data_IF_590832672334
#
_entry.id   IF_590832672334
#
_cell.length_a   1.000
_cell.length_b   1.000
_cell.length_c   1.000
_cell.angle_alpha   90.00
_cell.angle_beta   90.00
_cell.angle_gamma   90.00
#
_symmetry.space_group_name_H-M   'P 1'
#
loop_
_entity.id
_entity.type
_entity.pdbx_description
1 polymer ?
#
# COMPACT_ATOMS: atom_id res chain seq x y z
N UNK A 1 36.00 30.65 14.03
CA UNK A 1 35.27 30.90 12.71
C UNK A 1 35.57 30.70 11.21
N UNK A 2 36.97 29.89 11.31
CA UNK A 2 37.43 30.10 9.47
C UNK A 2 36.40 28.45 9.24
N UNK A 3 36.99 27.56 10.60
CA UNK A 3 35.58 26.22 9.97
C UNK A 3 34.57 26.21 9.52
N UNK A 4 33.43 27.01 9.96
CA UNK A 4 32.10 27.23 9.57
C UNK A 4 31.65 27.89 7.96
N UNK A 5 32.86 28.47 7.95
CA UNK A 5 33.00 29.14 6.06
C UNK A 5 33.40 28.49 5.14
N UNK A 6 34.44 26.99 5.23
CA UNK A 6 34.51 26.15 4.26
C UNK A 6 33.87 25.45 4.20
N UNK A 7 32.62 24.81 5.35
CA UNK A 7 31.21 23.99 5.15
C UNK A 7 30.63 24.57 4.48
N UNK A 8 30.23 25.80 4.41
CA UNK A 8 29.30 26.65 3.52
C UNK A 8 30.14 26.85 1.51
N UNK A 9 31.25 27.00 1.39
CA UNK A 9 31.64 27.00 0.52
C UNK A 9 31.79 25.42 0.00
N UNK A 10 32.00 24.43 0.29
CA UNK A 10 31.89 23.26 0.01
C UNK A 10 30.17 23.09 -0.20
N UNK A 11 29.69 23.13 0.90
CA UNK A 11 28.38 22.91 0.27
C UNK A 11 27.55 23.35 -0.81
N UNK A 12 28.20 24.86 -1.10
CA UNK A 12 27.80 25.51 -2.56
C UNK A 12 28.36 25.55 -3.56
N UNK A 13 29.46 25.09 -3.50
CA UNK A 13 30.11 24.18 -4.73
C UNK A 13 30.01 23.19 -5.04
N UNK A 14 29.36 22.02 -3.79
CA UNK A 14 28.76 20.84 -4.17
C UNK A 14 27.34 20.87 -4.67
N UNK A 15 26.62 22.37 -4.62
CA UNK A 15 25.33 22.34 -5.38
C UNK A 15 26.05 22.82 -6.82
N UNK A 16 27.03 23.50 -7.22
CA UNK A 16 27.04 23.65 -8.62
C UNK A 16 27.30 22.72 -9.35
N UNK A 17 27.71 21.71 -8.87
CA UNK A 17 28.08 20.39 -10.08
C UNK A 17 27.09 19.30 -10.44
N UNK A 18 25.85 19.45 -9.42
CA UNK A 18 24.70 18.49 -10.24
C UNK A 18 23.97 18.83 -10.86
N UNK A 19 23.40 18.49 -12.06
CA UNK A 19 22.72 18.58 -13.09
C UNK A 19 21.65 17.61 -12.70
N UNK A 20 20.09 18.32 -12.34
CA UNK A 20 18.96 17.65 -12.20
C UNK A 20 18.62 17.09 -13.41
N UNK A 21 17.88 15.35 -13.09
CA UNK A 21 17.38 14.90 -14.35
C UNK A 21 16.44 15.90 -15.19
N UNK A 22 15.45 16.64 -14.48
CA UNK A 22 14.86 17.43 -15.57
C UNK A 22 15.61 18.64 -16.13
N UNK A 23 16.77 19.05 -16.12
CA UNK A 23 17.70 19.80 -16.79
C UNK A 23 18.30 19.40 -17.88
N UNK A 24 18.18 18.23 -17.70
CA UNK A 24 18.74 17.38 -19.14
C UNK A 24 18.73 17.48 -20.85
N UNK A 25 19.33 17.56 -21.27
CA UNK A 25 18.38 18.13 -22.96
C UNK A 25 17.87 16.91 -23.56
N UNK A 26 17.74 16.13 -23.01
CA UNK A 26 17.18 15.29 -23.86
C UNK A 26 15.99 14.51 -23.02
N UNK A 27 15.59 15.34 -21.90
CA UNK A 27 14.81 15.13 -20.93
C UNK A 27 12.99 15.07 -21.47
N UNK A 28 12.37 14.53 -20.97
CA UNK A 28 12.25 13.07 -20.45
C UNK A 28 12.22 11.52 -20.50
N UNK A 29 13.37 11.91 -22.05
CA UNK A 29 13.42 9.92 -22.56
C UNK A 29 14.47 9.31 -22.16
N UNK A 30 14.08 8.83 -20.93
CA UNK A 30 14.54 7.51 -19.98
C UNK A 30 14.94 6.40 -20.80
N UNK A 31 15.63 6.14 -20.46
CA UNK A 31 16.03 4.60 -20.79
C UNK A 31 16.62 3.99 -19.79
N UNK A 32 16.48 2.37 -20.00
CA UNK A 32 16.74 1.10 -18.96
C UNK A 32 17.17 -0.56 -19.92
N UNK A 33 17.85 -1.00 -18.58
CA UNK A 33 18.09 -2.32 -19.54
C UNK A 33 17.06 -3.64 -18.97
N UNK A 34 16.46 -3.66 -20.16
CA UNK A 34 15.44 -4.68 -20.50
C UNK A 34 15.91 -6.18 -19.70
N UNK A 35 17.66 -6.32 -20.01
CA UNK A 35 18.16 -7.75 -19.11
C UNK A 35 17.79 -7.78 -17.91
N UNK A 36 17.84 -6.90 -17.19
CA UNK A 36 17.74 -6.50 -15.77
C UNK A 36 16.53 -6.47 -15.42
N UNK A 37 15.88 -5.46 -15.81
CA UNK A 37 14.52 -5.57 -15.33
C UNK A 37 13.31 -6.83 -15.96
N UNK A 38 13.48 -7.23 -16.73
CA UNK A 38 12.27 -8.09 -17.53
C UNK A 38 12.64 -9.48 -16.30
N UNK A 39 13.59 -10.43 -15.70
CA UNK A 39 13.46 -11.00 -14.60
C UNK A 39 12.63 -10.87 -13.46
N UNK A 40 13.06 -9.66 -13.16
CA UNK A 40 12.18 -9.33 -11.88
C UNK A 40 10.80 -8.93 -12.69
N UNK A 41 10.19 -8.03 -13.55
CA UNK A 41 9.56 -7.79 -13.97
C UNK A 41 8.38 -9.29 -14.05
N UNK A 42 9.14 -10.35 -14.65
CA UNK A 42 8.32 -12.02 -14.27
C UNK A 42 8.12 -12.12 -12.82
N UNK A 43 8.60 -11.98 -12.32
CA UNK A 43 8.09 -12.99 -10.69
C UNK A 43 7.36 -11.72 -9.83
N UNK A 44 7.14 -10.59 -10.17
CA UNK A 44 6.25 -8.99 -9.79
C UNK A 44 5.22 -9.59 -10.26
N UNK A 45 4.66 -9.94 -12.13
CA UNK A 45 3.71 -10.45 -12.84
C UNK A 45 3.04 -11.53 -11.98
N UNK A 46 4.08 -12.79 -11.88
CA UNK A 46 3.65 -14.27 -11.05
C UNK A 46 2.50 -13.50 -9.80
N UNK A 47 3.64 -12.91 -8.84
CA UNK A 47 3.04 -12.64 -7.69
C UNK A 47 1.92 -11.93 -7.74
N UNK A 48 1.65 -10.35 -8.62
CA UNK A 48 0.46 -10.04 -8.90
C UNK A 48 -0.79 -10.77 -9.42
N UNK A 49 -0.52 -11.90 -10.36
CA UNK A 49 -1.42 -12.80 -10.71
C UNK A 49 -1.85 -13.84 -9.56
N UNK A 50 -0.88 -13.91 -9.19
CA UNK A 50 -0.93 -15.09 -7.69
C UNK A 50 -2.07 -14.65 -6.75
N UNK A 51 -2.21 -13.26 -6.14
CA UNK A 51 -2.54 -12.26 -5.16
C UNK A 51 -4.08 -11.95 -5.92
N UNK A 52 -4.36 -11.56 -7.27
CA UNK A 52 -5.21 -11.44 -7.51
C UNK A 52 -6.39 -12.65 -8.03
N UNK A 53 -6.12 -13.56 -8.24
CA UNK A 53 -6.47 -14.83 -8.33
C UNK A 53 -7.30 -15.46 -7.13
N UNK A 54 -6.46 -15.30 -6.03
CA UNK A 54 -6.96 -15.35 -4.88
C UNK A 54 -7.94 -14.57 -3.51
N UNK A 55 -8.18 -13.20 -4.41
CA UNK A 55 -9.15 -12.00 -4.14
C UNK A 55 -10.05 -12.67 -4.70
N UNK A 56 -9.90 -12.72 -6.07
CA UNK A 56 -11.23 -13.23 -6.75
C UNK A 56 -12.03 -14.14 -6.59
N UNK A 57 -11.60 -15.51 -5.60
CA UNK A 57 -12.46 -16.55 -5.04
C UNK A 57 -13.13 -16.28 -3.94
N UNK A 58 -13.03 -14.60 -3.45
CA UNK A 58 -13.54 -14.33 -2.03
C UNK A 58 -15.18 -13.89 -1.99
N UNK A 59 -15.56 -14.14 -1.27
CA UNK A 59 -17.09 -13.34 -1.80
C UNK A 59 -16.98 -11.77 -1.14
N UNK A 60 -18.06 -11.05 -1.56
CA UNK A 60 -17.65 -9.29 -1.56
C UNK A 60 -17.48 -9.07 -0.01
N UNK A 61 -18.23 -9.47 1.03
CA UNK A 61 -17.85 -8.79 2.01
C UNK A 61 -16.18 -9.20 2.67
N UNK A 62 -15.63 -10.13 2.30
CA UNK A 62 -14.12 -10.43 2.37
C UNK A 62 -12.92 -9.71 1.71
N UNK A 63 -13.71 -9.93 -0.06
CA UNK A 63 -13.19 -8.65 -0.57
C UNK A 63 -12.97 -6.93 0.37
N UNK A 64 -14.46 -7.26 0.46
CA UNK A 64 -14.09 -5.37 1.36
C UNK A 64 -13.83 -5.57 2.65
N UNK A 65 -13.45 -6.20 3.04
CA UNK A 65 -12.56 -6.67 4.32
C UNK A 65 -10.85 -6.53 4.15
N UNK A 66 -10.42 -7.25 2.99
CA UNK A 66 -9.87 -7.05 2.50
C UNK A 66 -8.81 -5.60 1.72
N UNK A 67 -9.65 -5.55 1.14
CA UNK A 67 -9.41 -3.41 0.78
C UNK A 67 -9.62 -2.40 1.35
N UNK A 68 -9.78 -2.70 2.64
CA UNK A 68 -10.22 -2.38 3.68
C UNK A 68 -8.92 -2.08 5.08
N UNK A 69 -8.55 -3.21 4.99
CA UNK A 69 -7.56 -3.86 5.37
C UNK A 69 -5.86 -3.06 4.67
N UNK A 70 -5.78 -3.29 3.38
CA UNK A 70 -4.68 -2.74 2.59
C UNK A 70 -5.14 -1.16 2.76
N UNK A 71 -6.22 -0.20 2.44
CA UNK A 71 -6.48 0.79 2.87
C UNK A 71 -5.67 1.71 4.26
N UNK A 72 -6.06 1.19 5.49
CA UNK A 72 -5.96 1.28 6.23
C UNK A 72 -3.83 1.29 6.32
N UNK A 73 -3.44 0.01 5.49
CA UNK A 73 -1.76 0.25 5.30
C UNK A 73 -1.49 1.15 4.90
N UNK A 74 -1.98 1.61 3.52
CA UNK A 74 -1.81 2.11 2.97
C UNK A 74 -1.64 4.03 3.70
N UNK A 75 -2.67 4.04 3.86
CA UNK A 75 -2.85 5.65 4.75
C UNK A 75 -1.87 5.27 5.84
N UNK A 76 -1.26 4.91 6.89
CA UNK A 76 -0.57 5.03 8.03
C UNK A 76 0.42 4.54 7.42
N UNK A 77 0.59 4.08 6.33
CA UNK A 77 2.36 4.33 5.73
C UNK A 77 2.52 5.85 5.41
N UNK A 78 1.87 6.13 4.58
CA UNK A 78 1.89 7.11 4.11
C UNK A 78 2.47 8.66 4.83
N UNK A 79 1.53 8.78 5.88
CA UNK A 79 1.44 9.71 7.00
C UNK A 79 2.83 9.59 7.77
N UNK A 80 3.54 7.94 7.93
CA UNK A 80 5.01 8.05 8.52
C UNK A 80 5.59 8.09 7.76
N UNK A 81 5.87 8.51 6.12
CA UNK A 81 6.60 8.92 4.83
C UNK A 81 6.77 10.31 5.58
N UNK A 82 5.45 11.08 5.21
CA UNK A 82 5.71 12.30 5.52
C UNK A 82 6.29 12.83 7.20
N UNK A 83 6.32 11.90 7.99
CA UNK A 83 6.22 12.31 9.27
C UNK A 83 5.48 12.82 9.98
N UNK A 84 4.35 12.30 9.50
CA UNK A 84 3.32 12.97 10.19
C UNK A 84 2.42 11.52 10.97
N UNK A 85 2.04 11.82 12.42
CA UNK A 85 1.53 10.82 13.09
C UNK A 85 -0.27 10.95 13.51
N UNK A 86 -0.47 12.63 12.90
CA UNK A 86 -2.30 12.35 13.69
C UNK A 86 -3.10 11.73 13.67
N UNK A 87 -3.92 11.21 14.12
CA UNK A 87 -5.17 10.20 13.87
C UNK A 87 -6.18 10.65 12.98
N UNK A 88 -6.39 11.84 13.20
CA UNK A 88 -7.87 12.42 12.36
C UNK A 88 -7.40 12.93 11.02
N UNK A 89 -6.22 12.70 10.19
CA UNK A 89 -5.83 12.68 9.42
C UNK A 89 -5.92 11.58 7.96
N UNK A 90 -6.42 10.07 9.00
CA UNK A 90 -6.44 9.12 8.51
C UNK A 90 -7.73 9.19 7.37
N UNK A 91 -8.89 9.67 7.90
CA UNK A 91 -9.97 9.31 7.28
C UNK A 91 -10.10 10.10 5.91
N UNK A 92 -9.48 11.19 5.84
CA UNK A 92 -9.09 12.31 4.67
C UNK A 92 -8.24 11.79 3.43
N UNK A 93 -7.24 11.01 3.97
CA UNK A 93 -5.51 10.57 3.09
C UNK A 93 -7.25 8.72 2.24
N UNK A 94 -8.12 8.31 3.17
CA UNK A 94 -8.79 7.05 3.08
C UNK A 94 -9.86 7.59 1.59
N UNK A 95 -10.29 8.49 1.52
CA UNK A 95 -11.59 9.29 0.52
C UNK A 95 -10.30 9.80 -0.63
N UNK A 96 -8.96 10.27 -0.37
CA UNK A 96 -8.40 10.64 -1.16
C UNK A 96 -8.02 8.92 -2.66
N UNK A 97 -7.33 8.39 -1.16
CA UNK A 97 -7.23 6.56 -2.18
C UNK A 97 -8.49 6.02 -2.23
N UNK A 98 -9.68 6.31 -2.12
CA UNK A 98 -10.76 5.40 -2.35
C UNK A 98 -10.95 5.15 -3.57
N UNK A 99 -10.59 5.92 -4.92
CA UNK A 99 -11.35 6.53 -6.43
C UNK A 99 -9.95 6.39 -7.14
N UNK A 100 -9.20 5.47 -7.47
CA UNK A 100 -8.25 5.64 -8.50
C UNK A 100 -7.65 5.32 -10.08
N UNK A 101 -9.01 4.58 -10.03
CA UNK A 101 -8.61 3.27 -11.23
C UNK A 101 -9.38 4.17 -12.85
N UNK A 102 -10.61 4.89 -12.25
CA UNK A 102 -11.05 5.46 -13.62
C UNK A 102 -10.96 6.75 -14.40
N UNK A 103 -10.16 7.31 -13.83
CA UNK A 103 -9.88 8.59 -14.06
C UNK A 103 -8.43 9.03 -14.91
N UNK A 104 -8.44 9.89 -16.68
CA UNK A 104 -7.41 10.24 -16.63
C UNK A 104 -6.84 11.34 -15.50
N UNK A 105 -5.19 11.30 -15.61
CA UNK A 105 -5.06 12.28 -14.53
C UNK A 105 -4.56 13.90 -15.65
N UNK A 106 -5.29 14.44 -15.10
CA UNK A 106 -5.74 16.08 -15.77
C UNK A 106 -5.22 17.03 -14.76
N UNK A 107 -5.21 18.41 -15.06
CA UNK A 107 -4.25 19.30 -13.90
C UNK A 107 -5.24 19.85 -13.30
N UNK A 108 -6.53 19.21 -13.60
CA UNK A 108 -7.66 19.60 -12.18
C UNK A 108 -8.01 18.53 -11.64
N UNK A 109 -7.33 17.13 -11.83
CA UNK A 109 -8.13 15.89 -10.83
C UNK A 109 -6.02 16.49 -10.09
N UNK A 110 -5.10 17.03 -10.56
CA UNK A 110 -4.04 17.34 -10.05
C UNK A 110 -4.08 18.09 -8.82
N UNK A 111 -4.83 19.34 -9.57
CA UNK A 111 -5.47 20.32 -8.10
C UNK A 111 -6.19 20.36 -7.50
N UNK A 112 -6.98 19.21 -7.64
CA UNK A 112 -7.89 18.78 -6.64
C UNK A 112 -7.39 18.07 -5.38
N UNK A 113 -6.11 17.15 -5.84
CA UNK A 113 -5.69 16.06 -5.01
C UNK A 113 -4.47 17.35 -3.86
N UNK A 114 -3.77 18.33 -4.71
CA UNK A 114 -3.37 19.42 -3.90
C UNK A 114 -3.98 19.76 -2.58
N UNK A 115 -5.24 20.16 -3.36
CA UNK A 115 -6.31 21.10 -2.50
C UNK A 115 -6.56 19.77 -0.89
N UNK A 116 -6.73 19.13 -1.77
CA UNK A 116 -7.45 17.93 -0.64
C UNK A 116 -6.33 17.75 0.54
N UNK A 117 -4.59 17.31 -0.10
CA UNK A 117 -3.69 17.54 0.95
C UNK A 117 -3.63 18.06 1.26
N UNK A 118 -3.62 20.00 1.28
CA UNK A 118 -2.86 20.91 1.78
C UNK A 118 -3.78 21.23 2.63
N UNK A 119 -5.33 21.47 2.78
CA UNK A 119 -6.33 21.14 3.96
C UNK A 119 -6.28 19.81 4.56
N UNK A 120 -5.64 18.66 4.76
CA UNK A 120 -5.14 17.82 5.47
C UNK A 120 -4.16 18.07 6.11
N UNK A 121 -2.84 18.47 5.70
CA UNK A 121 -1.50 18.53 6.34
C UNK A 121 -1.37 20.04 6.18
N UNK A 122 -2.27 20.67 6.56
CA UNK A 122 -2.11 22.23 6.83
C UNK A 122 -0.96 22.90 6.29
N UNK A 123 -1.17 22.70 4.99
CA UNK A 123 -0.05 23.41 4.00
C UNK A 123 -0.43 25.08 3.43
N UNK A 124 0.50 25.90 4.51
CA UNK A 124 -0.23 27.30 3.66
C UNK A 124 0.33 27.43 1.94
N UNK A 125 -0.88 27.49 2.12
CA UNK A 125 -1.07 27.85 0.41
C UNK A 125 -0.49 29.22 0.29
N UNK A 126 0.33 30.02 -0.51
CA UNK A 126 0.91 31.26 -0.08
C UNK A 126 0.16 32.01 -1.28
N UNK A 127 -0.95 32.46 -1.03
CA UNK A 127 -1.30 33.89 -2.18
C UNK A 127 -1.62 33.14 -3.73
N UNK A 128 -2.43 32.07 -4.02
CA UNK A 128 -2.99 31.31 -5.31
C UNK A 128 -2.04 30.60 -5.69
N UNK A 129 -0.65 30.32 -5.73
CA UNK A 129 0.29 29.96 -6.32
C UNK A 129 0.70 28.38 -5.47
N UNK A 130 -0.35 27.66 -6.29
CA UNK A 130 -0.07 26.13 -6.18
C UNK A 130 1.39 25.62 -6.63
N UNK A 131 2.13 26.04 -7.45
CA UNK A 131 2.87 25.69 -7.90
C UNK A 131 4.10 25.90 -7.18
N UNK A 132 5.46 25.39 -7.69
CA UNK A 132 6.46 25.77 -6.59
C UNK A 132 7.15 26.74 -7.58
N UNK A 133 7.91 27.56 -7.09
CA UNK A 133 8.72 28.65 -7.61
C UNK A 133 9.78 28.08 -9.00
N UNK A 134 9.74 28.63 -10.04
CA UNK A 134 10.49 28.14 -10.84
C UNK A 134 9.65 26.92 -11.61
N UNK A 135 8.59 26.58 -11.37
CA UNK A 135 7.50 25.59 -12.56
C UNK A 135 7.55 26.05 -13.71
N UNK A 136 7.68 24.66 -14.34
CA UNK A 136 7.62 24.81 -15.60
C UNK A 136 6.09 23.89 -16.53
N UNK A 137 5.31 24.79 -16.58
CA UNK A 137 3.71 24.28 -17.34
C UNK A 137 3.87 23.26 -18.13
N UNK A 138 4.89 23.49 -19.25
CA UNK A 138 5.15 22.63 -20.58
C UNK A 138 5.66 20.96 -19.89
N UNK A 139 6.45 21.06 -18.69
CA UNK A 139 6.55 19.89 -18.51
C UNK A 139 5.66 18.91 -17.54
N UNK A 140 4.67 20.15 -17.20
CA UNK A 140 4.09 18.95 -16.89
C UNK A 140 2.75 18.41 -17.77
N UNK A 141 2.25 18.70 -18.38
CA UNK A 141 1.46 19.39 -19.64
C UNK A 141 2.07 17.49 -20.50
N UNK A 142 3.78 17.92 -21.05
CA UNK A 142 4.08 16.44 -21.32
C UNK A 142 3.73 15.60 -20.71
N UNK A 143 4.02 15.50 -19.26
CA UNK A 143 3.98 14.39 -18.18
C UNK A 143 2.52 13.76 -18.17
N UNK A 144 1.49 14.39 -18.28
CA UNK A 144 0.02 14.59 -18.18
C UNK A 144 -0.19 13.72 -19.38
N UNK A 145 0.45 14.36 -20.94
CA UNK A 145 -0.07 13.68 -22.08
C UNK A 145 0.35 12.58 -21.91
N UNK A 146 1.86 11.85 -21.74
CA UNK A 146 2.49 10.44 -21.52
C UNK A 146 2.22 9.58 -20.85
N UNK A 147 1.40 10.29 -19.76
CA UNK A 147 0.52 9.28 -18.36
C UNK A 147 -0.61 8.92 -18.88
N UNK A 148 -1.33 9.56 -19.52
CA UNK A 148 -2.56 8.88 -20.14
C UNK A 148 -2.29 8.29 -21.50
N UNK A 149 -1.35 7.96 -22.45
CA UNK A 149 -1.29 7.44 -23.25
C UNK A 149 -0.78 6.19 -23.16
N UNK A 150 -1.29 4.81 -23.98
CA UNK A 150 -1.28 3.32 -24.04
C UNK A 150 0.53 3.42 -24.25
N UNK A 151 0.75 2.36 -24.15
CA UNK A 151 1.60 1.58 -24.99
C UNK A 151 3.21 0.51 -24.18
N UNK A 152 3.10 1.20 -22.72
CA UNK A 152 3.98 0.83 -21.70
C UNK A 152 3.52 -0.30 -20.74
N UNK A 153 4.24 -1.18 -20.80
CA UNK A 153 3.97 -1.98 -19.44
C UNK A 153 3.80 -1.08 -18.28
N UNK A 154 2.62 -1.67 -17.57
CA UNK A 154 2.04 -0.42 -16.63
C UNK A 154 2.55 -0.41 -15.15
N UNK A 155 3.30 -1.57 -15.03
CA UNK A 155 4.37 -1.57 -13.80
C UNK A 155 5.40 -0.87 -13.97
N UNK A 156 5.79 -0.78 -15.35
CA UNK A 156 7.05 0.17 -15.08
C UNK A 156 6.78 1.60 -15.72
N UNK A 157 5.75 1.64 -16.11
CA UNK A 157 5.15 3.15 -16.63
C UNK A 157 4.38 3.20 -14.85
N UNK A 158 4.14 2.99 -14.09
CA UNK A 158 3.99 3.34 -12.54
C UNK A 158 5.27 4.28 -11.82
N UNK A 159 6.40 3.04 -11.82
CA UNK A 159 7.99 3.55 -11.63
C UNK A 159 7.99 4.89 -12.20
N UNK A 160 8.05 4.72 -13.56
CA UNK A 160 8.40 5.93 -14.29
C UNK A 160 7.39 7.04 -13.94
N UNK A 161 6.02 7.43 -13.78
CA UNK A 161 5.54 8.22 -13.10
C UNK A 161 5.83 8.84 -11.96
N UNK A 162 6.23 8.01 -11.07
CA UNK A 162 6.19 8.12 -9.79
C UNK A 162 8.00 9.15 -9.98
N UNK A 163 9.18 8.96 -10.63
CA UNK A 163 10.66 9.41 -10.83
C UNK A 163 9.71 11.04 -11.21
N UNK A 164 9.76 11.01 -12.60
CA UNK A 164 9.31 12.05 -13.19
C UNK A 164 8.51 12.66 -12.79
N UNK A 165 7.39 12.54 -12.01
CA UNK A 165 6.53 13.97 -11.11
C UNK A 165 7.42 14.52 -10.29
N UNK A 166 8.09 13.41 -9.54
CA UNK A 166 9.12 14.36 -8.36
C UNK A 166 9.96 15.09 -8.94
N UNK A 167 10.65 15.05 -10.26
CA UNK A 167 11.67 15.18 -10.36
C UNK A 167 10.97 16.70 -11.20
N UNK A 168 9.90 16.28 -12.08
CA UNK A 168 9.61 17.71 -12.37
C UNK A 168 9.52 19.05 -11.09
N UNK A 169 8.72 18.29 -10.01
CA UNK A 169 8.61 19.18 -8.49
C UNK A 169 7.82 20.05 -8.69
N UNK A 170 6.43 19.57 -9.04
CA UNK A 170 4.90 20.77 -9.89
C UNK A 170 4.80 21.58 -8.24
N UNK A 171 5.05 20.77 -7.18
CA UNK A 171 4.73 21.10 -6.00
C UNK A 171 5.77 21.29 -4.83
N UNK A 172 5.40 22.29 -3.91
CA UNK A 172 6.83 22.46 -2.64
C UNK A 172 6.83 21.84 -1.96
N UNK A 173 5.35 21.28 -1.30
CA UNK A 173 5.14 20.41 -0.43
C UNK A 173 4.17 19.24 -0.72
N UNK A 174 3.67 17.87 -0.33
CA UNK A 174 3.00 16.97 -1.00
C UNK A 174 2.97 16.51 -2.09
N UNK A 175 4.03 16.85 -2.95
CA UNK A 175 4.74 15.82 -4.03
C UNK A 175 4.53 14.58 -3.78
N UNK A 176 5.27 14.04 -2.65
CA UNK A 176 5.33 12.42 -2.90
C UNK A 176 4.70 12.07 -2.79
N UNK A 177 3.62 12.37 -1.72
CA UNK A 177 2.04 11.91 -1.48
C UNK A 177 1.43 11.48 -2.94
N UNK A 178 1.76 12.59 -3.87
CA UNK A 178 0.94 12.50 -5.15
C UNK A 178 1.12 12.00 -6.01
N UNK A 179 2.90 11.86 -5.73
CA UNK A 179 3.73 10.72 -6.88
C UNK A 179 2.91 9.43 -6.55
N UNK A 180 2.53 8.83 -5.17
CA UNK A 180 2.74 7.52 -4.89
C UNK A 180 1.37 7.53 -5.35
N UNK A 181 -0.04 8.04 -5.45
CA UNK A 181 -1.01 8.17 -5.86
C UNK A 181 -1.56 8.10 -7.64
N UNK A 182 -0.13 9.21 -7.98
CA UNK A 182 -0.04 9.15 -9.87
C UNK A 182 0.82 7.28 -9.84
N UNK A 183 1.67 6.86 -8.91
CA UNK A 183 1.64 5.35 -9.21
C UNK A 183 1.01 4.34 -9.09
N UNK A 184 -0.01 4.73 -7.97
CA UNK A 184 -0.75 3.56 -7.70
C UNK A 184 -2.06 3.62 -8.65
N UNK A 185 -2.73 4.93 -9.11
CA UNK A 185 -2.95 4.76 -10.70
C UNK A 185 -2.98 3.86 -11.51
N UNK A 186 -1.75 3.88 -12.03
CA UNK A 186 -1.45 2.72 -12.78
C UNK A 186 -0.98 1.70 -12.35
N UNK A 187 -0.28 1.27 -11.59
CA UNK A 187 -0.89 -0.14 -10.89
C UNK A 187 -2.52 -0.49 -10.81
N UNK A 188 -3.24 0.36 -10.21
CA UNK A 188 -4.63 0.08 -10.10
C UNK A 188 -5.13 -0.81 -12.27
N UNK A 189 -4.43 0.35 -12.88
CA UNK A 189 -4.99 -0.10 -14.36
C UNK A 189 -4.61 -1.25 -14.70
N UNK A 190 -3.21 -1.92 -14.27
CA UNK A 190 -2.26 -3.53 -14.47
C UNK A 190 -3.41 -4.20 -13.90
N UNK A 191 -3.79 -3.99 -12.75
CA UNK A 191 -4.47 -4.89 -11.88
C UNK A 191 -6.18 -5.13 -12.73
N UNK A 192 -6.56 -4.41 -13.37
CA UNK A 192 -7.67 -4.37 -14.15
C UNK A 192 -8.78 -4.62 -13.08
N UNK A 193 -8.73 -3.96 -11.48
CA UNK A 193 -9.85 -4.24 -10.51
C UNK A 193 -9.96 -3.09 -9.96
N UNK A 194 -11.01 -2.93 -9.42
CA UNK A 194 -11.61 -1.16 -8.72
C UNK A 194 -10.63 -1.40 -7.83
N UNK A 195 -10.20 -2.55 -6.98
CA UNK A 195 -9.74 -2.30 -5.21
C UNK A 195 -8.45 -2.79 -5.27
N UNK A 196 -7.73 -2.11 -5.05
CA UNK A 196 -6.04 -2.82 -4.48
C UNK A 196 -6.06 -3.34 -3.29
N UNK A 197 -5.18 -4.64 -3.64
CA UNK A 197 -4.72 -5.60 -2.35
C UNK A 197 -3.60 -5.23 -2.06
N UNK A 198 -2.70 -4.58 -1.98
CA UNK A 198 -1.73 -4.43 -1.81
C UNK A 198 -0.99 -2.59 -1.48
N UNK A 199 -0.01 -2.51 -0.66
CA UNK A 199 0.27 -0.98 -0.51
C UNK A 199 1.88 -1.24 -1.23
N UNK A 200 2.45 0.13 -1.57
CA UNK A 200 3.44 0.33 -2.21
C UNK A 200 3.99 1.38 -0.97
N UNK A 201 3.15 2.18 -0.56
CA UNK A 201 3.52 2.87 0.70
C UNK A 201 4.05 2.40 1.64
N UNK A 202 3.57 0.92 2.48
CA UNK A 202 3.87 0.16 3.03
C UNK A 202 5.28 -0.05 2.99
N UNK A 203 5.43 -0.61 1.42
CA UNK A 203 7.14 -0.94 1.47
C UNK A 203 7.99 -0.09 1.39
N UNK A 204 7.62 1.05 0.98
CA UNK A 204 8.22 2.69 1.35
C UNK A 204 8.61 2.94 2.51
N UNK A 205 7.21 2.98 3.23
CA UNK A 205 7.64 3.67 4.48
C UNK A 205 8.94 2.73 5.20
N UNK A 206 9.06 1.11 5.34
CA UNK A 206 9.74 0.30 5.57
C UNK A 206 11.18 0.37 4.91
N UNK A 207 11.33 0.99 4.08
CA UNK A 207 12.77 1.30 3.22
C UNK A 207 12.50 2.75 3.29
N UNK A 208 12.56 3.64 4.06
CA UNK A 208 12.11 5.33 3.43
C UNK A 208 13.68 5.77 3.66
N UNK A 209 14.74 5.21 4.31
CA UNK A 209 15.81 5.68 4.17
C UNK A 209 16.49 5.47 2.50
N UNK A 210 16.46 3.95 1.87
CA UNK A 210 16.79 3.39 0.76
C UNK A 210 16.11 4.29 -0.13
N UNK A 211 14.60 4.69 -0.12
CA UNK A 211 13.90 5.12 -1.26
C UNK A 211 14.40 6.70 -1.15
N UNK A 212 14.39 7.28 -0.01
CA UNK A 212 14.93 8.75 -0.23
C UNK A 212 16.73 8.86 -0.87
N UNK A 213 17.51 7.87 -0.94
CA UNK A 213 18.83 7.61 -1.22
C UNK A 213 18.75 7.18 -3.04
N UNK A 214 18.01 6.18 -3.37
CA UNK A 214 17.66 5.79 -4.55
C UNK A 214 17.16 6.80 -5.47
N UNK A 215 16.12 7.59 -4.79
CA UNK A 215 15.73 8.79 -5.54
C UNK A 215 16.35 9.58 -5.93
N UNK A 216 17.03 10.31 -4.88
CA UNK A 216 18.02 11.10 -4.78
C UNK A 216 19.12 10.98 -6.16
N UNK A 217 19.48 9.59 -6.22
CA UNK A 217 20.73 9.19 -7.11
C UNK A 217 20.08 9.21 -8.63
N UNK A 218 18.59 9.14 -8.82
CA UNK A 218 18.03 8.98 -10.49
C UNK A 218 17.63 9.81 -10.50
N UNK A 219 17.32 11.29 -9.43
CA UNK A 219 17.35 12.95 -9.80
C UNK A 219 18.09 13.13 -10.04
N UNK A 220 19.74 13.06 -9.86
CA UNK A 220 20.90 13.39 -10.11
C UNK A 220 21.63 12.70 -10.94
N UNK A 221 20.93 12.06 -11.46
CA UNK A 221 22.12 10.63 -12.86
C UNK A 221 21.50 11.23 -14.12
N UNK A 222 21.70 10.00 -14.80
CA UNK A 222 21.50 10.38 -16.09
C UNK A 222 19.99 9.87 -16.75
N UNK A 223 19.67 9.71 -18.10
CA UNK A 223 17.99 9.57 -18.31
C UNK A 223 17.85 8.27 -18.30
N UNK A 224 19.36 7.13 -18.01
CA UNK A 224 19.18 5.67 -17.78
C UNK A 224 19.13 5.49 -16.14
N UNK A 225 17.44 4.75 -16.02
CA UNK A 225 16.49 4.64 -14.50
C UNK A 225 16.58 3.17 -14.49
N UNK A 226 17.56 2.47 -14.64
CA UNK A 226 17.66 0.75 -14.71
C UNK A 226 17.29 0.73 -13.47
N UNK A 227 18.20 1.62 -12.10
CA UNK A 227 18.82 1.54 -11.13
C UNK A 227 16.97 1.74 -10.11
N UNK A 228 16.43 2.84 -10.29
CA UNK A 228 15.26 2.97 -10.00
C UNK A 228 14.25 2.23 -9.84
N UNK A 229 14.05 1.89 -11.64
CA UNK A 229 12.92 0.96 -12.04
C UNK A 229 12.85 -0.19 -11.03
N UNK A 230 14.57 -0.87 -10.75
CA UNK A 230 14.96 -2.32 -10.03
C UNK A 230 14.30 -2.34 -8.93
N UNK A 231 14.79 -0.62 -8.03
CA UNK A 231 14.73 -0.89 -6.43
C UNK A 231 13.03 -0.91 -6.62
N UNK A 232 12.03 0.22 -7.88
CA UNK A 232 10.85 -0.01 -7.59
C UNK A 232 10.18 -1.25 -7.52
N UNK A 233 10.66 -1.90 -8.58
CA UNK A 233 10.15 -3.37 -8.83
C UNK A 233 10.42 -4.06 -7.65
N UNK A 234 11.30 -4.25 -7.07
CA UNK A 234 11.63 -5.00 -6.15
C UNK A 234 10.59 -4.71 -4.70
N UNK A 235 10.54 -2.87 -4.43
CA UNK A 235 9.24 -2.80 -3.27
C UNK A 235 8.26 -3.27 -3.86
N UNK A 236 7.69 -3.23 -5.35
CA UNK A 236 6.58 -3.90 -5.71
C UNK A 236 6.47 -5.29 -5.18
N UNK A 237 7.17 -6.32 -5.79
CA UNK A 237 7.66 -7.68 -5.36
C UNK A 237 7.17 -7.98 -3.54
N UNK A 238 7.67 -6.87 -3.17
CA UNK A 238 7.37 -7.40 -1.24
C UNK A 238 5.81 -6.68 -1.16
N UNK A 239 5.67 -5.68 -1.71
CA UNK A 239 4.39 -5.40 -1.60
C UNK A 239 3.04 -6.83 -1.54
N UNK A 240 3.28 -6.87 -2.54
CA UNK A 240 2.68 -8.79 -2.63
C UNK A 240 2.89 -9.48 -1.87
N UNK A 241 4.03 -9.39 -1.30
CA UNK A 241 4.93 -10.80 -0.65
C UNK A 241 3.61 -10.18 1.33
N UNK A 242 3.95 -8.82 1.42
CA UNK A 242 3.46 -8.17 2.52
C UNK A 242 1.70 -8.55 2.40
N UNK A 243 1.14 -8.39 1.33
CA UNK A 243 -0.24 -8.11 1.51
C UNK A 243 -0.79 -9.95 1.47
N UNK A 244 -0.07 -10.84 0.84
CA UNK A 244 -1.04 -12.32 1.13
C UNK A 244 -0.42 -12.74 2.73
N UNK A 245 0.66 -11.87 3.16
CA UNK A 245 0.42 -12.52 5.00
C UNK A 245 -0.53 -11.53 5.70
N UNK A 246 -0.26 -9.95 5.01
CA UNK A 246 -1.41 -9.13 6.21
C UNK A 246 -2.92 -9.70 5.77
N UNK A 247 -3.41 -10.37 4.50
CA UNK A 247 -4.87 -10.64 4.56
C UNK A 247 -4.67 -12.29 4.66
N UNK A 248 -3.94 -13.00 4.32
CA UNK A 248 -4.36 -14.50 5.28
C UNK A 248 -4.97 -14.47 6.15
N UNK A 249 -5.11 -13.81 7.37
CA UNK A 249 -6.35 -14.27 8.27
C UNK A 249 -7.54 -14.24 7.65
N UNK A 250 -7.83 -13.03 6.67
CA UNK A 250 -8.99 -12.91 6.04
C UNK A 250 -9.75 -14.22 4.76
N UNK A 251 -8.84 -14.40 4.11
CA UNK A 251 -9.03 -15.62 3.06
C UNK A 251 -8.90 -16.78 3.86
N UNK A 252 -8.16 -17.17 4.83
CA UNK A 252 -8.35 -18.54 5.86
C UNK A 252 -9.97 -18.28 6.69
N UNK A 253 -10.22 -17.05 6.89
CA UNK A 253 -12.17 -17.05 7.44
C UNK A 253 -12.82 -17.49 6.10
N UNK A 254 -12.67 -16.41 4.79
CA UNK A 254 -13.46 -16.35 3.64
C UNK A 254 -13.51 -18.53 3.24
N UNK A 255 -12.75 -19.03 2.93
CA UNK A 255 -12.02 -20.36 2.35
C UNK A 255 -12.98 -20.89 3.75
N UNK A 256 -13.23 -21.00 4.94
CA UNK A 256 -13.65 -21.74 5.86
C UNK A 256 -15.41 -21.40 5.45
N UNK A 257 -15.73 -20.48 5.66
CA UNK A 257 -17.16 -20.02 5.71
C UNK A 257 -17.41 -20.49 3.81
N UNK A 258 -16.74 -20.46 3.07
CA UNK A 258 -17.34 -21.10 1.89
C UNK A 258 -17.76 -22.52 1.62
N UNK A 259 -17.02 -23.44 2.76
CA UNK A 259 -17.16 -25.14 3.14
C UNK A 259 -18.09 -24.81 3.94
N UNK A 260 -18.41 -24.13 4.43
CA UNK A 260 -19.38 -24.40 5.69
C UNK A 260 -20.69 -23.64 5.51
N UNK A 261 -22.29 -24.17 6.13
CA UNK A 261 -23.22 -23.63 5.83
C UNK A 261 -23.23 -22.98 7.37
N UNK A 262 -23.25 -21.76 6.80
CA UNK A 262 -23.16 -20.43 8.18
C UNK A 262 -24.78 -20.15 9.08
N UNK A 263 -25.45 -20.72 8.60
CA UNK A 263 -27.04 -21.39 9.23
C UNK A 263 -26.86 -22.17 9.88
N UNK A 264 -25.88 -22.91 9.90
CA UNK A 264 -25.92 -24.31 10.93
C UNK A 264 -25.12 -23.70 12.36
N UNK A 265 -24.69 -22.64 12.46
CA UNK A 265 -24.09 -22.28 13.56
C UNK A 265 -25.11 -20.91 14.23
N UNK A 266 -24.57 -20.71 15.60
CA UNK A 266 -25.46 -19.86 16.29
C UNK A 266 -24.54 -18.61 16.84
N UNK A 267 -24.81 -17.53 16.36
CA UNK A 267 -24.16 -16.03 16.86
C UNK A 267 -22.53 -16.35 17.14
N UNK A 268 -22.96 -16.79 18.49
CA UNK A 268 -22.06 -17.29 19.78
C UNK A 268 -20.65 -17.95 18.82
N UNK A 269 -21.12 -18.78 18.30
CA UNK A 269 -20.26 -19.72 17.75
C UNK A 269 -19.99 -19.07 16.80
N UNK A 270 -20.58 -18.53 15.31
CA UNK A 270 -19.56 -17.73 14.71
C UNK A 270 -18.63 -16.59 15.06
N UNK A 271 -19.32 -15.88 16.47
CA UNK A 271 -17.82 -14.97 16.64
C UNK A 271 -16.75 -16.32 17.13
N UNK A 272 -17.09 -17.21 17.93
CA UNK A 272 -15.55 -17.88 18.28
C UNK A 272 -14.80 -18.85 17.05
N UNK A 273 -15.63 -19.36 16.01
CA UNK A 273 -15.25 -20.15 14.98
C UNK A 273 -14.05 -18.73 14.13
N UNK A 274 -14.53 -17.38 13.49
CA UNK A 274 -13.64 -16.14 13.42
C UNK A 274 -12.67 -16.01 14.27
N UNK A 275 -12.75 -15.80 15.41
CA UNK A 275 -11.75 -15.28 16.30
C UNK A 275 -10.69 -16.58 16.25
N UNK A 276 -10.72 -17.96 16.48
CA UNK A 276 -10.02 -19.28 15.89
C UNK A 276 -9.33 -19.04 14.48
N UNK A 277 -9.95 -18.61 13.74
CA UNK A 277 -9.32 -18.65 12.25
C UNK A 277 -8.09 -17.55 12.08
N UNK A 278 -8.26 -16.34 12.95
CA UNK A 278 -7.61 -15.69 13.05
C UNK A 278 -6.05 -15.54 13.88
N UNK A 279 -5.91 -16.46 14.41
CA UNK A 279 -5.20 -17.17 14.94
C UNK A 279 -4.98 -16.90 16.18
N UNK A 280 -5.52 -17.39 16.88
CA UNK A 280 -5.81 -17.20 18.57
C UNK A 280 -5.01 -18.15 19.40
N UNK A 281 -4.16 -17.52 19.85
CA UNK A 281 -2.55 -18.11 20.52
C UNK A 281 -2.83 -18.75 22.00
N UNK A 282 -3.90 -17.79 22.38
CA UNK A 282 -4.56 -18.33 24.18
C UNK A 282 -4.85 -19.65 24.38
N UNK A 283 -5.48 -20.34 23.13
CA UNK A 283 -5.69 -21.49 23.61
C UNK A 283 -7.40 -21.38 24.04
N UNK A 284 -8.32 -21.57 23.11
CA UNK A 284 -9.55 -21.47 23.41
C UNK A 284 -10.05 -22.37 24.43
N UNK A 285 -10.14 -21.79 25.72
CA UNK A 285 -11.12 -22.63 26.86
C UNK A 285 -12.51 -22.58 27.17
N UNK A 286 -13.31 -23.46 27.41
CA UNK A 286 -14.81 -22.71 27.95
C UNK A 286 -14.95 -21.91 28.80
N UNK A 287 -13.89 -21.06 29.98
CA UNK A 287 -14.22 -20.04 30.12
C UNK A 287 -13.52 -18.32 29.22
N UNK A 288 -12.75 -18.55 28.44
CA UNK A 288 -12.56 -17.56 27.42
C UNK A 288 -13.34 -17.42 26.53
N UNK A 289 -14.28 -18.79 26.30
CA UNK A 289 -15.08 -18.62 25.17
C UNK A 289 -16.45 -18.31 26.08
N UNK A 290 -16.92 -18.44 27.35
CA UNK A 290 -18.19 -17.54 27.57
C UNK A 290 -17.88 -16.02 27.97
N UNK A 291 -16.73 -15.26 28.01
CA UNK A 291 -15.89 -14.13 28.11
C UNK A 291 -16.29 -13.78 27.01
N UNK A 292 -15.99 -14.26 25.55
CA UNK A 292 -15.91 -13.72 24.21
C UNK A 292 -17.51 -13.70 23.78
N UNK A 293 -18.16 -14.54 24.08
CA UNK A 293 -19.40 -14.79 23.35
C UNK A 293 -20.52 -14.10 24.52
N UNK A 294 -20.18 -13.59 25.52
CA UNK A 294 -20.68 -12.82 26.25
C UNK A 294 -21.75 -13.75 27.29
N UNK A 295 -21.54 -15.18 27.86
CA UNK A 295 -22.84 -16.07 27.81
C UNK A 295 -22.39 -16.85 29.15
N UNK A 296 -23.06 -17.66 29.95
CA UNK A 296 -22.90 -18.67 31.03
C UNK A 296 -21.90 -19.40 30.60
N UNK A 297 -20.97 -20.11 31.56
CA UNK A 297 -20.33 -21.39 31.55
C UNK A 297 -20.90 -22.44 30.67
N UNK A 298 -22.11 -22.47 31.25
CA UNK A 298 -23.17 -23.41 30.66
C UNK A 298 -23.55 -23.31 29.26
N UNK A 299 -24.11 -22.77 29.03
CA UNK A 299 -24.01 -22.06 27.71
C UNK A 299 -22.74 -22.30 26.50
N UNK A 300 -21.30 -21.61 27.26
CA UNK A 300 -20.49 -22.08 26.16
C UNK A 300 -19.87 -23.44 26.28
N UNK A 301 -20.46 -24.66 27.40
CA UNK A 301 -20.34 -25.90 27.54
C UNK A 301 -20.78 -26.69 25.98
N UNK A 302 -21.94 -25.74 25.84
CA UNK A 302 -23.47 -26.50 25.21
C UNK A 302 -22.40 -26.37 23.48
N UNK A 303 -22.74 -24.78 23.67
CA UNK A 303 -21.83 -24.20 22.10
C UNK A 303 -20.69 -25.52 22.03
N UNK A 304 -19.42 -25.32 22.67
CA UNK A 304 -18.44 -26.18 22.54
C UNK A 304 -18.85 -27.76 22.35
N UNK A 305 -19.43 -27.96 22.54
CA UNK A 305 -20.02 -29.50 22.77
C UNK A 305 -20.49 -29.94 21.05
N UNK A 306 -21.26 -28.64 20.91
CA UNK A 306 -22.17 -28.60 19.60
C UNK A 306 -20.94 -28.50 18.43
N UNK A 307 -20.20 -27.57 18.57
CA UNK A 307 -18.88 -27.71 17.79
C UNK A 307 -18.05 -28.62 17.56
N UNK A 308 -17.62 -29.36 18.32
CA UNK A 308 -16.86 -30.84 18.49
C UNK A 308 -17.61 -31.89 17.42
N UNK A 309 -18.91 -32.38 18.14
CA UNK A 309 -19.91 -32.85 17.61
C UNK A 309 -20.02 -32.94 15.81
N UNK A 310 -20.00 -31.51 15.58
CA UNK A 310 -19.87 -31.00 13.88
C UNK A 310 -18.46 -30.83 13.65
N UNK A 311 -17.53 -31.27 13.95
CA UNK A 311 -15.81 -31.80 13.64
C UNK A 311 -15.52 -30.09 13.33
N UNK A 312 -16.14 -29.21 14.02
CA UNK A 312 -15.55 -27.56 13.52
C UNK A 312 -14.03 -27.46 14.68
N UNK A 313 -14.23 -28.05 15.90
CA UNK A 313 -13.02 -27.89 16.97
C UNK A 313 -12.37 -29.20 17.43
N UNK A 314 -11.47 -29.25 17.79
CA UNK A 314 -10.75 -30.60 18.51
C UNK A 314 -10.13 -30.08 19.58
N UNK A 315 -10.11 -30.78 20.72
CA UNK A 315 -8.98 -30.78 21.89
C UNK A 315 -7.86 -30.85 21.82
N UNK A 316 -7.51 -29.69 22.32
CA UNK A 316 -5.50 -29.84 22.56
C UNK A 316 -5.21 -29.64 24.26
N UNK A 317 -4.47 -30.72 24.20
CA UNK A 317 -4.40 -31.01 25.09
C UNK A 317 -5.08 -30.54 26.48
N UNK A 318 -4.48 -30.59 28.22
CA UNK A 318 -5.13 -30.43 29.37
C UNK A 318 -6.61 -31.38 29.61
N UNK A 319 -6.62 -31.87 31.14
CA UNK A 319 -8.11 -32.42 31.29
C UNK A 319 -8.39 -31.80 32.18
N UNK A 320 -10.03 -32.09 32.17
CA UNK A 320 -11.43 -30.63 32.61
C UNK A 320 -11.12 -29.55 32.20
N UNK A 321 -11.24 -28.61 33.12
CA UNK A 321 -11.04 -27.28 33.54
C UNK A 321 -10.36 -26.18 32.34
N UNK A 322 -9.15 -27.30 32.49
CA UNK A 322 -7.76 -26.84 31.27
C UNK A 322 -7.56 -27.27 29.95
N UNK A 323 -9.03 -27.94 29.87
CA UNK A 323 -9.02 -28.48 28.37
C UNK A 323 -9.18 -26.93 27.21
N UNK A 324 -8.05 -27.36 26.13
CA UNK A 324 -8.10 -26.09 25.46
C UNK A 324 -8.51 -26.41 23.87
N UNK A 325 -9.38 -25.66 23.11
CA UNK A 325 -9.91 -25.94 21.71
C UNK A 325 -9.60 -25.21 20.54
N UNK A 326 -8.82 -26.22 19.73
CA UNK A 326 -8.42 -25.20 18.47
C UNK A 326 -9.76 -25.87 17.56
N UNK A 327 -9.23 -24.92 16.26
CA UNK A 327 -9.83 -25.32 14.34
C UNK A 327 -9.56 -26.50 14.14
N UNK A 328 -9.95 -27.19 13.84
CA UNK A 328 -10.12 -28.33 13.07
C UNK A 328 -9.84 -27.65 11.66
N UNK A 329 -8.82 -28.52 10.73
CA UNK A 329 -8.53 -28.12 9.35
C UNK A 329 -8.77 -28.97 8.73
#
# INVERSE_FOLDING_TARGET
MLYLLNYSIIRLNLCLMYIFLQQLPNFPAFTWSPDILNPILMRVRLKQGKLLASMETLQPEFKAQAHNEIMRLEVVSNLQIENQVELEKKEALRIIYSNPINTDLNLERLNELYKALSALFNYQVVDNQQFSSGFDKKKLDQFLTWFNKPGLDRLLKAGIAHLWFLSIAPFEKGAGVIARIISDIQLAKADGIPHRYYSMSDQISKKKNEYQFILSQAQQGSLDITIWLQWYLHCLEGAYEHAETALAPIVKRATFWNTQNENSFNRRQQVIINKLLTGFNEGLTTTIYACIAECSRDTALRDVTDLLRKDIISKEGGLGKNTRYKIKH
#
